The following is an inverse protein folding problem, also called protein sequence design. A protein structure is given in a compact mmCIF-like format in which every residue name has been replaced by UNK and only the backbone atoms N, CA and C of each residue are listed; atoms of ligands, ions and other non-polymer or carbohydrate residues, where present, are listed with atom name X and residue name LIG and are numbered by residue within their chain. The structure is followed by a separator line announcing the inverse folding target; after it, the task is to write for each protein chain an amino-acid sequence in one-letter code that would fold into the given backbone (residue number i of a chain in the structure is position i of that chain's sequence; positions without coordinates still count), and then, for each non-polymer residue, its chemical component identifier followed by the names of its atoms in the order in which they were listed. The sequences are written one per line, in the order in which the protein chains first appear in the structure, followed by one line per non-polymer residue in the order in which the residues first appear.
data_IF_155760509314
#
_entry.id   IF_155760509314
#
_cell.length_a   1.000
_cell.length_b   1.000
_cell.length_c   1.000
_cell.angle_alpha   90.00
_cell.angle_beta   90.00
_cell.angle_gamma   90.00
#
_symmetry.space_group_name_H-M   'P 1'
#
loop_
_entity.id
_entity.type
_entity.pdbx_description
1 polymer ?
#
# COMPACT_ATOMS: atom_id res chain seq x y z
N UNK A 1 31.76 -30.32 -11.30
CA UNK A 1 30.91 -30.07 -9.59
C UNK A 1 30.46 -28.66 -9.44
N UNK A 2 29.58 -28.63 -9.76
CA UNK A 2 29.08 -26.99 -10.07
C UNK A 2 27.73 -27.08 -9.07
N UNK A 3 27.95 -26.20 -7.43
CA UNK A 3 26.61 -26.61 -6.66
C UNK A 3 25.66 -25.29 -7.59
N UNK A 4 24.87 -25.76 -7.76
CA UNK A 4 22.96 -25.30 -8.04
C UNK A 4 22.90 -24.72 -6.54
N UNK A 5 23.06 -23.43 -6.08
CA UNK A 5 22.26 -22.85 -4.14
C UNK A 5 20.99 -22.68 -4.84
N UNK A 6 20.23 -23.74 -4.55
CA UNK A 6 18.81 -23.67 -4.84
C UNK A 6 18.29 -22.74 -3.18
N UNK A 7 18.17 -21.42 -2.87
CA UNK A 7 17.40 -20.50 -2.11
C UNK A 7 15.96 -21.21 -2.40
N UNK A 8 15.66 -22.50 -1.53
CA UNK A 8 14.19 -22.40 -0.82
C UNK A 8 13.94 -21.56 0.41
N UNK A 9 12.88 -20.51 0.32
CA UNK A 9 12.83 -20.04 1.40
C UNK A 9 12.22 -20.81 2.41
N UNK A 10 12.19 -20.79 3.78
CA UNK A 10 11.73 -21.30 4.88
C UNK A 10 10.11 -21.28 4.97
N UNK A 11 9.41 -22.39 5.03
CA UNK A 11 7.78 -22.33 5.66
C UNK A 11 7.77 -21.02 6.53
N UNK A 12 7.22 -20.16 6.33
CA UNK A 12 7.01 -19.32 6.62
C UNK A 12 6.07 -19.86 8.50
N UNK A 13 6.21 -20.06 9.19
CA UNK A 13 5.67 -20.82 10.60
C UNK A 13 4.83 -19.21 11.11
N UNK A 14 3.05 -19.36 11.06
CA UNK A 14 2.09 -18.41 11.03
C UNK A 14 2.80 -17.14 11.86
N UNK A 15 2.78 -16.26 11.21
CA UNK A 15 3.32 -14.65 12.14
C UNK A 15 1.46 -14.39 11.74
N UNK A 16 1.44 -13.96 13.04
CA UNK A 16 -0.15 -12.97 12.64
C UNK A 16 0.32 -11.47 13.18
N UNK A 17 0.81 -10.57 12.48
CA UNK A 17 0.87 -9.31 12.98
C UNK A 17 0.35 -8.52 11.63
N UNK A 18 -0.58 -8.42 10.91
CA UNK A 18 -1.10 -7.83 9.87
C UNK A 18 -2.55 -7.45 9.82
N UNK A 19 -2.76 -6.81 10.90
CA UNK A 19 -4.26 -6.88 11.56
C UNK A 19 -4.04 -5.36 11.45
N UNK A 20 -5.57 -4.35 10.82
CA UNK A 20 -5.51 -3.17 11.77
C UNK A 20 -5.99 -2.96 13.32
N UNK A 21 -5.66 -2.36 14.15
CA UNK A 21 -6.16 -2.24 14.81
C UNK A 21 -7.45 -0.99 15.29
N UNK A 22 -8.18 -1.41 15.91
CA UNK A 22 -9.30 -0.40 16.31
C UNK A 22 -9.39 -0.30 17.71
N UNK A 23 -9.23 0.94 18.29
CA UNK A 23 -9.58 1.23 19.88
C UNK A 23 -10.58 1.96 19.96
N UNK A 24 -11.59 1.69 20.31
CA UNK A 24 -13.08 2.92 20.57
C UNK A 24 -13.93 1.75 21.39
N UNK A 25 -14.47 2.79 22.44
CA UNK A 25 -15.88 2.33 22.93
C UNK A 25 -17.26 2.84 22.13
N UNK A 26 -17.57 3.63 21.61
CA UNK A 26 -18.24 4.26 20.84
C UNK A 26 -18.84 2.85 19.59
N UNK A 27 -19.95 2.74 19.59
CA UNK A 27 -20.61 1.80 19.12
C UNK A 27 -20.79 2.07 17.52
N UNK A 28 -21.40 3.29 17.49
CA UNK A 28 -21.89 3.94 16.08
C UNK A 28 -20.52 3.93 14.75
N UNK A 29 -19.17 4.79 15.85
CA UNK A 29 -17.88 4.56 15.46
C UNK A 29 -17.40 3.40 14.86
N UNK A 30 -17.79 2.47 16.07
CA UNK A 30 -17.12 1.37 15.42
C UNK A 30 -17.85 0.58 14.50
N UNK A 31 -19.23 0.31 14.07
CA UNK A 31 -19.80 -0.42 12.86
C UNK A 31 -19.27 0.63 11.80
N UNK A 32 -18.63 2.18 11.53
CA UNK A 32 -18.35 2.67 10.63
C UNK A 32 -16.72 2.15 10.20
N UNK A 33 -16.02 1.94 11.46
CA UNK A 33 -14.61 1.83 11.14
C UNK A 33 -14.69 0.48 10.64
N UNK A 34 -15.51 -0.76 11.02
CA UNK A 34 -15.62 -2.40 10.83
C UNK A 34 -16.30 -1.87 9.12
N UNK A 35 -17.17 -1.32 8.75
CA UNK A 35 -17.78 -1.49 7.30
C UNK A 35 -16.58 -0.81 6.76
N UNK A 36 -15.58 0.43 6.97
CA UNK A 36 -14.55 0.70 6.00
C UNK A 36 -13.34 -0.05 6.04
N UNK A 37 -13.12 -1.22 6.99
CA UNK A 37 -12.33 -2.24 7.20
C UNK A 37 -12.57 -3.21 6.10
N UNK A 38 -13.86 -3.45 5.80
CA UNK A 38 -14.49 -4.55 5.39
C UNK A 38 -14.65 -4.14 3.35
N UNK A 39 -15.06 -3.11 3.71
CA UNK A 39 -14.53 -2.37 1.69
C UNK A 39 -13.05 -2.45 1.84
N UNK A 40 -12.17 -2.03 2.73
CA UNK A 40 -10.91 -2.54 2.13
C UNK A 40 -10.23 -3.53 1.93
N UNK A 41 -10.94 -4.64 2.23
CA UNK A 41 -10.66 -6.56 2.73
C UNK A 41 -9.95 -6.50 3.99
N UNK A 42 -9.81 -5.97 4.89
CA UNK A 42 -9.51 -6.14 5.95
C UNK A 42 -10.34 -6.44 7.01
N UNK A 43 -9.44 -7.74 8.31
CA UNK A 43 -10.47 -7.56 9.53
C UNK A 43 -9.32 -7.49 10.38
N UNK A 44 -9.77 -6.52 11.13
CA UNK A 44 -9.29 -5.68 12.02
C UNK A 44 -9.36 -6.27 13.61
N UNK A 45 -8.61 -6.14 14.06
CA UNK A 45 -8.75 -6.61 15.50
C UNK A 45 -9.49 -5.70 16.66
N UNK A 46 -10.23 -5.82 17.48
CA UNK A 46 -11.24 -4.36 18.07
C UNK A 46 -11.16 -4.63 19.53
N UNK A 47 -10.47 -3.64 20.28
CA UNK A 47 -10.26 -3.23 21.99
C UNK A 47 -10.92 -2.12 21.85
N UNK A 48 -11.60 -2.17 23.18
CA UNK A 48 -12.37 -1.04 23.87
C UNK A 48 -10.95 0.20 24.85
N UNK A 49 -9.75 -0.14 25.17
CA UNK A 49 -8.96 0.10 25.36
C UNK A 49 -7.32 -0.29 24.99
N UNK A 50 -6.29 0.10 25.52
CA UNK A 50 -5.04 -0.18 24.94
C UNK A 50 -5.20 -1.85 25.59
N UNK A 51 -4.78 -2.72 24.50
CA UNK A 51 -4.58 -4.30 24.78
C UNK A 51 -3.22 -4.48 26.13
N UNK A 52 -4.12 -5.35 27.09
CA UNK A 52 -3.59 -5.77 28.22
C UNK A 52 -1.93 -6.13 28.15
N UNK A 53 -1.41 -6.65 26.43
CA UNK A 53 -0.51 -7.42 26.51
C UNK A 53 0.63 -6.41 25.41
N UNK A 54 0.26 -5.36 24.87
CA UNK A 54 1.28 -4.17 24.38
C UNK A 54 1.56 -4.58 22.95
N UNK A 55 1.54 -6.36 22.83
CA UNK A 55 1.75 -6.96 21.59
C UNK A 55 0.79 -6.43 20.07
N UNK A 56 -0.62 -6.47 20.31
CA UNK A 56 -0.98 -6.47 19.38
C UNK A 56 -1.11 -4.34 18.70
N UNK A 57 -0.67 -3.31 19.79
CA UNK A 57 -0.43 -2.24 19.47
C UNK A 57 1.08 -1.67 18.66
N UNK A 58 1.98 -2.46 19.39
CA UNK A 58 3.26 -2.48 18.74
C UNK A 58 3.49 -2.99 17.43
N UNK A 59 2.29 -4.45 17.29
CA UNK A 59 2.86 -4.83 16.34
C UNK A 59 1.77 -4.82 14.85
N UNK A 60 1.17 -4.32 15.33
CA UNK A 60 -0.37 -3.91 14.20
C UNK A 60 -0.04 -2.92 12.83
N UNK A 61 0.40 -2.80 12.00
CA UNK A 61 -0.16 -2.31 10.58
C UNK A 61 -0.40 -0.78 10.69
N UNK A 62 -1.66 -0.31 11.66
CA UNK A 62 -2.32 0.25 11.58
C UNK A 62 -3.18 0.53 12.69
N UNK A 63 -3.11 1.31 13.51
CA UNK A 63 -4.09 1.61 14.80
C UNK A 63 -5.25 2.95 14.54
N UNK A 64 -6.04 2.29 14.16
CA UNK A 64 -7.41 3.12 14.67
C UNK A 64 -8.17 3.53 15.73
N UNK A 65 -7.90 4.96 16.48
CA UNK A 65 -8.10 5.53 17.71
C UNK A 65 -9.38 6.29 17.31
N UNK A 66 -10.48 5.68 18.36
CA UNK A 66 -11.29 6.46 18.36
C UNK A 66 -11.54 7.91 19.26
N UNK A 67 -11.84 9.41 19.02
CA UNK A 67 -11.78 10.23 19.55
C UNK A 67 -12.38 10.15 21.35
N UNK A 68 -13.50 8.69 21.23
CA UNK A 68 -14.03 8.16 23.05
C UNK A 68 -13.02 7.76 23.66
N UNK A 69 -11.59 6.76 23.02
CA UNK A 69 -10.64 6.32 23.67
C UNK A 69 -9.09 7.07 23.75
N UNK A 70 -9.52 8.10 22.94
CA UNK A 70 -7.87 8.99 22.81
C UNK A 70 -7.12 8.84 24.03
N UNK A 71 -7.56 9.02 25.38
CA UNK A 71 -7.44 9.46 26.49
C UNK A 71 -7.08 8.29 26.82
N UNK A 72 -7.48 7.25 26.86
CA UNK A 72 -6.89 5.52 27.45
C UNK A 72 -5.64 4.98 26.65
N UNK A 73 -5.74 5.43 25.75
CA UNK A 73 -4.45 5.39 24.84
C UNK A 73 -2.94 6.12 24.70
N UNK A 74 -3.27 7.40 26.25
CA UNK A 74 -1.96 8.56 26.06
C UNK A 74 -0.53 7.67 26.88
N UNK A 75 -1.23 6.46 27.41
CA UNK A 75 -0.13 5.73 27.70
C UNK A 75 1.11 4.86 26.98
N UNK A 76 0.32 4.72 25.78
CA UNK A 76 0.80 3.52 24.84
C UNK A 76 2.14 4.37 24.16
N UNK A 77 2.94 3.11 23.85
CA UNK A 77 4.35 3.32 23.20
C UNK A 77 3.75 4.39 21.97
N UNK A 78 4.69 5.87 21.58
CA UNK A 78 4.21 5.96 20.57
C UNK A 78 5.38 5.31 19.10
N UNK A 79 4.21 5.37 18.18
CA UNK A 79 4.73 4.94 16.84
C UNK A 79 4.01 5.27 15.64
N UNK A 80 4.17 5.09 14.20
CA UNK A 80 3.74 5.47 13.52
C UNK A 80 2.81 4.41 13.30
N UNK A 81 1.65 4.79 12.08
CA UNK A 81 0.39 4.36 12.26
C UNK A 81 -0.68 4.53 12.53
N UNK A 82 -0.48 5.91 13.26
CA UNK A 82 -1.31 5.72 14.69
C UNK A 82 -2.42 7.20 13.63
N UNK A 83 -3.78 6.45 13.69
CA UNK A 83 -5.06 7.51 13.18
C UNK A 83 -6.16 7.83 14.45
N UNK A 84 -5.98 9.23 14.54
CA UNK A 84 -7.34 9.15 15.50
C UNK A 84 -8.62 9.72 14.46
N UNK A 85 -9.81 9.02 15.09
CA UNK A 85 -11.15 9.09 14.39
C UNK A 85 -12.16 9.64 15.05
N UNK A 86 -12.72 11.10 14.68
CA UNK A 86 -14.43 11.48 15.10
C UNK A 86 -15.29 11.38 14.62
N UNK A 87 -15.89 11.96 15.10
CA UNK A 87 -17.39 12.71 14.19
C UNK A 87 -18.11 13.46 14.56
N UNK A 88 -17.35 14.99 15.39
CA UNK A 88 -17.69 16.16 15.64
C UNK A 88 -16.51 16.62 15.25
N UNK A 89 -16.71 17.55 14.43
CA UNK A 89 -16.23 18.29 13.48
C UNK A 89 -15.81 19.47 14.55
N UNK A 90 -16.25 20.06 15.29
CA UNK A 90 -16.45 21.34 15.96
C UNK A 90 -15.80 21.05 17.37
N UNK A 91 -15.47 20.04 17.30
CA UNK A 91 -14.46 19.94 19.15
C UNK A 91 -13.06 20.11 18.66
N UNK A 92 -12.45 21.41 19.59
CA UNK A 92 -11.07 21.81 19.07
C UNK A 92 -10.43 21.05 20.08
N UNK A 93 -10.72 19.78 20.70
CA UNK A 93 -10.18 19.23 21.87
C UNK A 93 -9.62 17.90 20.96
N UNK A 94 -9.87 17.51 19.92
CA UNK A 94 -9.82 16.24 18.76
C UNK A 94 -8.35 16.70 18.76
N UNK A 95 -7.82 17.90 18.36
CA UNK A 95 -6.33 18.10 17.57
C UNK A 95 -5.23 17.72 18.60
N UNK A 96 -5.65 18.10 20.08
CA UNK A 96 -5.14 18.17 21.15
C UNK A 96 -4.16 16.66 22.07
N UNK A 97 -5.45 16.14 21.72
CA UNK A 97 -5.99 14.71 21.79
C UNK A 97 -4.86 13.86 20.85
N UNK A 98 -4.95 14.09 19.67
CA UNK A 98 -4.43 13.68 18.74
C UNK A 98 -2.82 13.43 19.14
N UNK A 99 -2.03 15.27 19.22
CA UNK A 99 -0.93 15.05 19.31
C UNK A 99 -0.36 14.30 21.04
N UNK A 100 -1.24 14.36 21.55
CA UNK A 100 -0.98 13.70 23.34
C UNK A 100 -0.60 12.32 23.21
N UNK A 101 -1.56 11.42 21.80
CA UNK A 101 -1.26 9.88 21.45
C UNK A 101 -0.05 9.76 20.79
N UNK A 102 -0.08 11.04 19.51
CA UNK A 102 1.28 11.05 18.58
C UNK A 102 0.55 10.32 17.59
N UNK A 103 -0.75 10.59 17.17
CA UNK A 103 -1.60 10.04 15.89
C UNK A 103 -0.56 10.95 14.83
N UNK A 104 -0.57 10.03 13.95
CA UNK A 104 0.14 10.99 12.50
C UNK A 104 -0.91 11.52 11.22
N UNK A 105 -2.09 11.22 12.24
CA UNK A 105 -3.65 11.73 11.03
C UNK A 105 -4.88 11.74 11.91
N UNK A 106 -5.85 12.69 11.80
CA UNK A 106 -6.96 13.26 12.41
C UNK A 106 -7.98 13.30 11.57
N UNK A 107 -9.16 12.17 11.37
CA UNK A 107 -9.90 12.37 10.50
C UNK A 107 -11.26 12.21 10.94
N UNK A 108 -12.03 13.07 10.64
CA UNK A 108 -13.79 13.18 10.48
C UNK A 108 -14.60 12.53 9.85
N UNK A 109 -15.18 11.15 9.87
CA UNK A 109 -16.58 10.53 9.13
C UNK A 109 -17.60 11.69 9.28
N UNK A 110 -18.12 12.11 7.91
CA UNK A 110 -17.75 10.83 6.72
C UNK A 110 -16.73 11.72 5.70
N UNK A 111 -16.66 12.37 6.07
CA UNK A 111 -15.73 13.38 4.94
C UNK A 111 -14.49 12.38 5.03
N UNK A 112 -13.33 12.01 5.92
CA UNK A 112 -12.36 11.01 6.11
C UNK A 112 -12.48 9.51 5.41
N UNK A 113 -13.78 9.23 5.15
CA UNK A 113 -13.75 7.21 4.47
C UNK A 113 -13.69 7.24 3.75
N UNK A 114 -12.53 7.83 2.54
CA UNK A 114 -12.10 7.54 1.32
C UNK A 114 -10.46 7.48 1.53
N UNK A 115 -9.70 8.23 2.04
CA UNK A 115 -8.71 8.31 3.06
C UNK A 115 -8.42 6.95 3.70
N UNK A 116 -9.25 6.50 4.54
CA UNK A 116 -9.36 5.91 5.35
C UNK A 116 -8.81 4.24 4.75
N UNK A 117 -10.25 4.35 3.70
CA UNK A 117 -10.23 2.82 3.12
C UNK A 117 -9.13 2.48 1.84
N UNK A 118 -8.55 3.91 1.73
CA UNK A 118 -7.30 3.74 0.73
C UNK A 118 -5.74 3.50 1.66
N UNK A 119 -6.36 3.92 3.00
CA UNK A 119 -4.93 4.01 4.25
C UNK A 119 -4.89 1.94 4.35
N UNK A 120 -6.44 1.61 4.70
CA UNK A 120 -6.62 0.29 5.30
C UNK A 120 -6.18 -0.60 4.21
N UNK A 121 -6.73 -0.39 3.21
CA UNK A 121 -5.98 -1.00 1.98
C UNK A 121 -4.20 -1.69 1.53
N UNK A 122 -3.91 0.13 1.86
CA UNK A 122 -2.35 -0.40 1.80
C UNK A 122 -1.52 -1.41 2.84
N UNK A 123 -2.45 -1.29 4.16
CA UNK A 123 -1.67 -2.06 4.85
C UNK A 123 -2.16 -3.22 5.37
N UNK A 124 -3.53 -3.38 4.84
CA UNK A 124 -3.74 -5.04 4.36
C UNK A 124 -3.08 -5.92 3.20
N UNK A 125 -2.60 -4.99 2.01
CA UNK A 125 -1.95 -5.31 1.03
C UNK A 125 -0.22 -5.91 1.21
N UNK A 126 0.27 -5.02 2.39
CA UNK A 126 0.99 -4.76 2.90
C UNK A 126 2.23 -4.23 2.11
N UNK A 127 3.70 -4.19 2.66
CA UNK A 127 4.76 -3.28 1.95
C UNK A 127 5.58 -4.86 1.50
N UNK A 128 5.46 -4.88 0.42
CA UNK A 128 6.16 -6.07 -0.27
C UNK A 128 7.50 -5.60 -0.36
N UNK A 129 8.52 -6.74 -0.83
CA UNK A 129 10.19 -5.91 -0.57
C UNK A 129 10.27 -5.10 -1.78
N UNK A 130 10.69 -3.55 -0.96
CA UNK A 130 10.98 -2.74 -2.44
C UNK A 130 11.64 -3.06 -3.08
N UNK A 131 10.96 -3.13 -4.46
CA UNK A 131 11.98 -3.57 -6.07
C UNK A 131 13.09 -2.67 -6.14
N UNK A 132 14.32 -3.13 -7.03
CA UNK A 132 15.25 -2.04 -7.59
C UNK A 132 14.49 -1.41 -8.67
N UNK A 133 14.34 0.02 -8.55
CA UNK A 133 13.76 1.24 -9.27
C UNK A 133 14.87 1.43 -10.33
N UNK A 134 14.98 1.54 -11.55
CA UNK A 134 15.98 2.03 -12.58
C UNK A 134 15.30 2.43 -13.47
N UNK A 135 15.41 4.79 -13.27
CA UNK A 135 15.07 5.60 -14.39
C UNK A 135 15.63 5.45 -15.45
N UNK A 136 15.66 5.82 -16.78
CA UNK A 136 16.59 5.87 -17.89
C UNK A 136 15.82 6.66 -18.51
N UNK A 137 16.65 7.80 -18.95
CA UNK A 137 16.22 9.35 -19.12
C UNK A 137 17.46 9.86 -20.66
N UNK A 138 16.66 9.89 -21.82
CA UNK A 138 17.75 10.48 -22.82
C UNK A 138 18.01 11.95 -22.72
N UNK A 139 19.56 11.86 -22.86
CA UNK A 139 20.15 13.12 -23.13
C UNK A 139 19.43 14.37 -24.73
N UNK A 140 19.34 13.42 -25.50
CA UNK A 140 18.54 13.71 -26.68
C UNK A 140 17.66 12.92 -27.04
N UNK A 141 16.93 13.30 -28.77
CA UNK A 141 16.12 12.19 -29.08
C UNK A 141 16.90 11.27 -29.81
N UNK A 142 16.31 9.85 -29.44
CA UNK A 142 17.15 8.94 -30.82
C UNK A 142 18.51 8.71 -29.45
N UNK A 143 18.68 9.24 -28.22
CA UNK A 143 19.66 8.48 -27.55
C UNK A 143 19.79 6.96 -27.29
N UNK A 144 18.40 6.35 -27.31
CA UNK A 144 18.93 5.11 -27.18
C UNK A 144 17.95 4.70 -25.46
N UNK A 145 17.44 5.91 -24.88
CA UNK A 145 16.67 5.37 -23.79
C UNK A 145 15.52 4.15 -23.90
N UNK A 146 15.21 4.18 -24.51
CA UNK A 146 13.78 3.19 -24.76
C UNK A 146 14.49 1.69 -25.11
N UNK A 147 15.43 1.73 -26.13
CA UNK A 147 16.17 0.87 -26.27
C UNK A 147 16.89 -0.18 -25.15
N UNK A 148 17.90 1.18 -24.33
CA UNK A 148 18.07 0.58 -23.42
C UNK A 148 17.52 0.30 -22.14
N UNK A 149 16.20 0.93 -21.66
CA UNK A 149 15.01 0.52 -20.71
C UNK A 149 14.91 -1.43 -21.05
N UNK A 150 14.45 -1.12 -22.32
CA UNK A 150 13.93 -2.58 -22.89
C UNK A 150 15.09 -3.72 -22.43
N UNK A 151 16.29 -3.38 -23.22
CA UNK A 151 17.18 -4.21 -22.55
C UNK A 151 17.45 -4.67 -21.34
N UNK A 152 17.48 -3.56 -20.06
CA UNK A 152 17.43 -3.76 -18.60
C UNK A 152 16.38 -5.09 -18.35
N UNK A 153 15.37 -4.58 -18.77
CA UNK A 153 13.74 -5.21 -18.64
C UNK A 153 13.84 -6.82 -18.98
N UNK A 154 14.43 -7.10 -20.38
CA UNK A 154 14.70 -8.66 -20.59
C UNK A 154 15.46 -9.42 -20.01
N UNK A 155 16.31 -8.18 -20.15
CA UNK A 155 17.45 -9.37 -19.39
C UNK A 155 17.44 -9.51 -18.30
N UNK A 156 16.46 -8.71 -17.20
CA UNK A 156 16.54 -8.92 -15.66
C UNK A 156 15.24 -10.25 -15.76
N UNK A 157 14.45 -10.25 -16.80
CA UNK A 157 13.17 -10.90 -16.48
C UNK A 157 13.52 -12.67 -17.10
N UNK A 158 14.97 -12.65 -18.06
CA UNK A 158 15.48 -14.00 -18.50
C UNK A 158 16.79 -14.27 -17.58
N UNK A 159 16.96 -13.54 -16.35
CA UNK A 159 17.44 -14.28 -15.01
C UNK A 159 16.13 -14.61 -14.02
N UNK A 160 14.94 -14.59 -14.30
CA UNK A 160 14.05 -15.32 -13.34
C UNK A 160 13.67 -13.74 -12.16
N UNK A 161 14.16 -12.64 -12.63
CA UNK A 161 13.07 -11.67 -12.08
C UNK A 161 12.39 -11.11 -12.26
N UNK A 162 11.17 -10.80 -11.45
CA UNK A 162 9.28 -10.04 -11.43
C UNK A 162 10.35 -8.74 -11.85
N UNK A 163 10.00 -8.54 -13.22
CA UNK A 163 10.29 -7.56 -13.67
C UNK A 163 9.10 -6.45 -14.22
N UNK A 164 9.15 -5.34 -14.27
CA UNK A 164 8.23 -4.41 -15.08
C UNK A 164 8.65 -3.16 -15.25
N UNK A 165 8.29 -3.35 -16.98
CA UNK A 165 8.65 -1.94 -18.01
C UNK A 165 7.51 -0.70 -17.93
N UNK A 166 7.84 0.09 -18.10
CA UNK A 166 6.60 1.08 -17.80
C UNK A 166 7.79 2.29 -18.67
N UNK A 167 6.39 2.39 -19.52
CA UNK A 167 6.57 3.67 -20.49
C UNK A 167 6.35 4.83 -19.95
N UNK A 168 6.90 6.08 -19.51
CA UNK A 168 6.04 6.90 -18.84
C UNK A 168 6.54 8.49 -19.78
N UNK A 169 6.58 8.25 -20.66
CA UNK A 169 6.69 8.80 -21.91
C UNK A 169 5.26 9.47 -22.86
N UNK A 170 5.08 10.51 -22.13
CA UNK A 170 3.55 11.19 -22.92
C UNK A 170 3.43 11.55 -24.23
N UNK A 171 4.88 11.50 -24.68
CA UNK A 171 5.31 12.14 -26.05
C UNK A 171 5.88 10.75 -26.69
N UNK A 172 6.02 9.46 -25.95
CA UNK A 172 6.35 8.28 -26.85
C UNK A 172 5.66 7.36 -27.67
N UNK A 173 6.29 6.59 -28.77
CA UNK A 173 5.53 5.95 -29.29
C UNK A 173 5.01 4.60 -28.58
N UNK A 174 5.26 4.36 -27.22
CA UNK A 174 5.36 3.20 -26.58
C UNK A 174 6.09 2.30 -26.87
N UNK A 175 6.78 1.70 -26.04
CA UNK A 175 7.76 0.48 -25.89
C UNK A 175 6.91 -0.63 -26.45
N UNK A 176 5.85 -0.94 -26.57
CA UNK A 176 5.12 -2.32 -27.54
C UNK A 176 5.54 -2.63 -28.86
N UNK A 177 5.92 -1.57 -29.56
CA UNK A 177 6.59 -1.80 -30.91
C UNK A 177 7.95 -2.11 -30.96
N UNK A 178 8.63 -1.98 -29.86
CA UNK A 178 10.16 -2.47 -29.81
C UNK A 178 10.10 -3.77 -29.42
N UNK A 179 8.77 -4.16 -28.21
CA UNK A 179 8.89 -5.75 -27.75
C UNK A 179 8.20 -6.74 -28.48
N UNK A 180 7.22 -6.05 -29.58
CA UNK A 180 6.27 -6.70 -30.43
C UNK A 180 4.89 -6.78 -30.12
N UNK A 181 4.38 -6.47 -28.95
CA UNK A 181 3.45 -6.17 -28.09
C UNK A 181 2.36 -5.13 -28.21
N UNK A 182 2.28 -4.85 -29.17
CA UNK A 182 1.27 -4.21 -30.01
C UNK A 182 -0.17 -4.99 -29.82
N UNK A 183 -0.03 -5.89 -30.32
CA UNK A 183 -0.95 -6.88 -29.76
C UNK A 183 -1.21 -7.33 -28.54
N UNK A 184 -0.58 -7.26 -27.83
CA UNK A 184 -0.96 -8.15 -26.02
C UNK A 184 -2.11 -7.22 -25.55
N UNK A 185 -3.09 -7.90 -25.08
CA UNK A 185 -4.16 -7.38 -24.37
C UNK A 185 -3.92 -6.72 -22.84
N UNK A 186 -4.51 -5.53 -22.10
CA UNK A 186 -4.03 -5.21 -21.06
C UNK A 186 -3.82 -3.49 -21.22
N UNK A 187 -3.58 -3.10 -19.82
CA UNK A 187 -3.90 -1.67 -19.72
C UNK A 187 -2.15 -1.16 -19.67
N UNK A 188 -2.13 -0.01 -20.74
CA UNK A 188 -0.33 0.35 -20.39
C UNK A 188 -0.60 1.90 -19.90
N UNK A 189 0.31 2.56 -19.47
CA UNK A 189 0.71 3.80 -18.33
C UNK A 189 -0.31 4.90 -18.71
N UNK A 190 -0.68 5.09 -20.13
CA UNK A 190 -1.40 6.51 -20.22
C UNK A 190 -2.64 5.54 -19.52
N UNK A 191 -3.15 4.84 -19.74
CA UNK A 191 -4.48 4.41 -18.67
C UNK A 191 -4.54 4.58 -17.41
N UNK A 192 -3.71 4.28 -16.76
CA UNK A 192 -2.90 4.63 -15.28
C UNK A 192 -2.89 6.22 -15.06
N UNK A 193 -2.00 6.58 -16.02
CA UNK A 193 -2.05 8.00 -15.47
C UNK A 193 -3.40 9.24 -15.77
N UNK A 194 -4.42 8.83 -16.50
CA UNK A 194 -5.99 9.43 -16.07
C UNK A 194 -6.43 8.87 -15.15
N UNK A 195 -6.23 7.72 -14.48
CA UNK A 195 -6.62 7.28 -13.16
C UNK A 195 -6.82 8.18 -12.07
N UNK A 196 -7.77 7.71 -10.88
CA UNK A 196 -8.21 8.75 -9.89
C UNK A 196 -7.76 8.23 -8.45
N UNK A 197 -7.19 8.00 -7.26
CA UNK A 197 -7.30 6.97 -6.47
C UNK A 197 -6.34 5.83 -6.11
N UNK A 198 -6.17 4.92 -5.23
CA UNK A 198 -5.40 3.91 -5.38
C UNK A 198 -5.49 3.07 -6.15
N UNK A 199 -4.69 2.25 -7.05
CA UNK A 199 -4.63 1.22 -7.32
C UNK A 199 -3.67 0.04 -6.25
N UNK A 200 -4.07 -1.21 -6.17
CA UNK A 200 -4.05 -1.77 -5.48
C UNK A 200 -2.78 -2.64 -6.41
N UNK A 201 -1.42 -3.53 -6.06
CA UNK A 201 -0.52 -3.68 -6.57
C UNK A 201 -0.90 -5.09 -7.57
N UNK A 202 -1.81 -6.02 -6.83
CA UNK A 202 -2.31 -6.83 -7.28
C UNK A 202 -2.50 -6.86 -8.37
N UNK A 203 -3.56 -6.04 -8.45
CA UNK A 203 -4.44 -4.93 -9.76
C UNK A 203 -4.26 -4.70 -10.66
N UNK A 204 -3.01 -4.04 -10.81
CA UNK A 204 -2.46 -3.31 -11.46
C UNK A 204 -1.32 -4.36 -12.60
N UNK A 205 -0.63 -5.61 -11.65
CA UNK A 205 -0.07 -6.61 -12.10
C UNK A 205 -1.18 -7.70 -13.38
N UNK A 206 -1.86 -7.80 -12.47
CA UNK A 206 -3.34 -8.56 -13.65
C UNK A 206 -3.80 -7.99 -14.73
N UNK A 207 -3.84 -6.23 -14.80
CA UNK A 207 -4.31 -5.52 -15.37
C UNK A 207 -3.44 -5.37 -16.98
N UNK A 208 -1.97 -5.60 -16.46
CA UNK A 208 -0.91 -5.30 -17.24
C UNK A 208 -0.82 -6.47 -18.39
N UNK A 209 0.14 -5.76 -19.31
CA UNK A 209 0.36 -6.55 -20.42
C UNK A 209 1.78 -7.62 -20.35
N UNK A 210 1.32 -8.90 -20.63
CA UNK A 210 2.23 -10.02 -20.38
C UNK A 210 2.73 -10.52 -21.94
N UNK A 211 3.72 -9.98 -22.16
CA UNK A 211 5.04 -10.44 -23.22
C UNK A 211 5.72 -12.07 -22.77
N UNK A 212 4.70 -12.88 -23.42
CA UNK A 212 4.90 -14.28 -23.09
C UNK A 212 6.09 -15.46 -23.83
N UNK A 213 6.76 -14.24 -24.33
CA UNK A 213 8.24 -15.12 -25.25
C UNK A 213 9.49 -13.87 -25.17
N UNK A 214 9.63 -13.55 -23.88
CA UNK A 214 10.92 -12.67 -23.61
C UNK A 214 12.00 -13.32 -23.04
#
# INVERSE_FOLDING_TARGET
MTGTVTHDPPPGTGDRPDRPLIVTEDAELLDDLLRLCAAAGATPEVHHGVPDHGDGWETAPLVLVGDDAARRVGAAPRRRGVVLVGRDQDDPGVWRRAVEIGADHVLMLPDGEQWLVDRIADVAEGVGRPALTVGVIGGRGGAGASTLACALAVTSAREGLRTLLVDADPLGGGLDVLLGGESADGLRWPAFAASRGRVGGGALEESLPELHSL
#
